data_IF_255798175805
#
_entry.id   IF_255798175805
#
_cell.length_a   1.000
_cell.length_b   1.000
_cell.length_c   1.000
_cell.angle_alpha   90.00
_cell.angle_beta   90.00
_cell.angle_gamma   90.00
#
_symmetry.space_group_name_H-M   'P 1'
#
loop_
_entity.id
_entity.type
_entity.pdbx_description
1 polymer ?
#
# COMPACT_ATOMS: atom_id res chain seq x y z
N UNK A 1 -7.39 26.96 -4.96
CA UNK A 1 -9.18 27.03 -4.23
C UNK A 1 -8.79 25.93 -3.44
N UNK A 2 -9.91 25.88 -2.43
CA UNK A 2 -10.11 24.98 -1.25
C UNK A 2 -11.13 24.06 -1.55
N UNK A 3 -10.38 22.64 -1.17
CA UNK A 3 -11.42 21.38 -1.88
C UNK A 3 -12.38 20.91 -0.33
N UNK A 4 -13.12 20.43 -0.49
CA UNK A 4 -13.70 19.73 0.74
C UNK A 4 -13.65 17.92 0.41
N UNK A 5 -12.84 18.18 1.73
CA UNK A 5 -12.53 16.09 1.39
C UNK A 5 -12.47 15.78 2.81
N UNK A 6 -13.06 14.23 2.33
CA UNK A 6 -13.22 13.08 3.71
C UNK A 6 -11.98 12.10 3.78
N UNK A 7 -11.41 11.89 4.56
CA UNK A 7 -10.45 10.82 4.99
C UNK A 7 -10.95 9.66 6.01
N UNK A 8 -10.91 8.29 5.35
CA UNK A 8 -11.72 7.27 5.66
C UNK A 8 -10.23 6.77 6.26
N UNK A 9 -10.57 6.38 7.78
CA UNK A 9 -9.24 5.94 8.80
C UNK A 9 -8.17 6.84 8.69
N UNK A 10 -8.60 6.77 10.61
CA UNK A 10 -7.54 7.47 11.23
C UNK A 10 -6.23 7.26 11.38
N UNK A 11 -5.36 6.06 11.07
CA UNK A 11 -4.25 5.57 11.36
C UNK A 11 -3.05 6.33 10.82
N UNK A 12 -1.96 5.59 11.15
CA UNK A 12 -0.86 6.68 11.15
C UNK A 12 -0.65 7.26 9.47
N UNK A 13 -1.23 6.94 8.39
CA UNK A 13 -1.24 7.24 7.21
C UNK A 13 -2.42 8.21 7.20
N UNK A 14 -3.51 8.07 7.19
CA UNK A 14 -4.41 8.96 6.68
C UNK A 14 -4.48 10.07 7.64
N UNK A 15 -4.54 9.87 8.69
CA UNK A 15 -4.18 11.11 9.46
C UNK A 15 -2.78 12.53 9.19
N UNK A 16 -1.91 11.70 8.91
CA UNK A 16 -0.36 12.32 8.42
C UNK A 16 -1.11 13.25 6.68
N UNK A 17 -2.41 12.06 6.38
CA UNK A 17 -2.28 12.52 4.28
C UNK A 17 -3.79 13.76 5.19
N UNK A 18 -4.16 13.29 5.99
CA UNK A 18 -5.33 14.68 6.70
C UNK A 18 -4.55 15.84 7.07
N UNK A 19 -3.65 15.75 7.86
CA UNK A 19 -2.41 17.18 7.96
C UNK A 19 -2.10 17.55 7.10
N UNK A 20 -1.51 16.91 6.40
CA UNK A 20 -1.04 17.28 5.02
C UNK A 20 -1.87 18.24 4.20
N UNK A 21 -3.37 17.54 4.25
CA UNK A 21 -4.31 18.12 3.27
C UNK A 21 -4.82 19.37 4.09
N UNK A 22 -4.97 19.69 5.00
CA UNK A 22 -5.12 20.57 5.99
C UNK A 22 -4.28 21.79 5.94
N UNK A 23 -2.93 21.64 5.97
CA UNK A 23 -2.11 22.40 5.35
C UNK A 23 -1.84 22.69 4.61
N UNK A 24 -2.45 22.00 3.15
CA UNK A 24 -2.33 22.87 1.83
C UNK A 24 -4.16 23.59 2.13
N UNK A 25 -4.61 24.07 2.80
CA UNK A 25 -5.76 25.10 3.17
C UNK A 25 -7.02 23.94 2.81
N UNK A 26 -7.32 23.07 2.39
CA UNK A 26 -8.54 22.44 2.73
C UNK A 26 -9.41 21.72 3.37
N UNK A 27 -10.51 22.16 3.34
CA UNK A 27 -11.45 21.50 4.77
C UNK A 27 -11.28 20.22 4.60
N UNK A 28 -10.71 19.57 5.75
CA UNK A 28 -10.86 17.78 5.84
C UNK A 28 -11.61 17.34 7.15
N UNK A 29 -12.44 16.10 6.83
CA UNK A 29 -13.01 15.92 7.89
C UNK A 29 -12.33 14.39 7.60
N UNK A 30 -11.57 13.80 9.34
CA UNK A 30 -11.29 12.30 9.65
C UNK A 30 -11.33 11.39 9.98
N UNK A 31 -12.48 10.64 9.30
CA UNK A 31 -12.70 9.45 10.16
C UNK A 31 -12.05 8.47 10.66
N UNK A 32 -12.29 7.89 12.02
CA UNK A 32 -11.74 6.74 12.55
C UNK A 32 -12.51 5.79 13.22
N UNK A 33 -12.27 4.82 12.87
CA UNK A 33 -13.19 3.85 13.36
C UNK A 33 -13.65 3.40 15.12
N UNK A 34 -11.97 3.74 15.88
CA UNK A 34 -12.18 3.15 17.06
C UNK A 34 -12.69 4.88 18.07
N UNK A 35 -13.32 4.81 18.57
CA UNK A 35 -13.81 5.74 19.39
C UNK A 35 -12.61 6.75 19.97
N UNK A 36 -11.85 5.66 21.15
CA UNK A 36 -11.02 5.92 21.87
C UNK A 36 -9.67 6.61 21.13
N UNK A 37 -9.61 6.28 19.67
CA UNK A 37 -8.55 6.75 18.94
C UNK A 37 -9.49 8.44 18.40
N UNK A 38 -10.59 8.19 18.51
CA UNK A 38 -11.08 9.56 17.87
C UNK A 38 -10.98 10.28 19.38
N UNK A 39 -11.79 10.11 20.45
CA UNK A 39 -11.52 10.79 21.94
C UNK A 39 -9.80 11.40 21.81
N UNK A 40 -8.92 10.54 21.74
CA UNK A 40 -7.53 10.94 22.11
C UNK A 40 -7.26 12.39 20.76
N UNK A 41 -7.35 12.11 19.35
CA UNK A 41 -6.96 12.48 18.61
C UNK A 41 -7.58 14.22 19.13
N UNK A 42 -9.45 14.11 19.12
CA UNK A 42 -9.89 15.35 19.58
C UNK A 42 -9.08 16.47 20.55
N UNK A 43 -8.47 15.63 21.78
CA UNK A 43 -8.01 16.16 22.75
C UNK A 43 -6.70 16.66 23.06
N UNK A 44 -6.20 15.48 22.07
CA UNK A 44 -4.52 15.78 22.24
C UNK A 44 -4.04 16.07 20.90
N UNK A 45 -4.61 16.07 19.55
CA UNK A 45 -4.14 16.31 18.43
C UNK A 45 -3.25 14.99 17.87
N UNK A 46 -2.97 14.03 18.46
CA UNK A 46 -1.72 13.31 18.95
C UNK A 46 -2.29 11.77 18.68
N UNK A 47 -1.64 11.11 17.69
CA UNK A 47 -1.05 9.47 17.55
C UNK A 47 -0.51 8.97 18.41
N UNK A 48 -0.55 7.96 19.43
CA UNK A 48 0.51 7.28 20.20
C UNK A 48 1.39 6.60 19.40
N UNK A 49 0.80 5.71 18.03
CA UNK A 49 1.55 5.30 17.23
C UNK A 49 2.27 5.93 16.46
N UNK A 50 1.77 7.23 16.13
CA UNK A 50 3.00 8.50 15.38
C UNK A 50 3.24 9.58 15.79
N UNK A 51 4.07 9.37 17.20
CA UNK A 51 4.11 10.47 18.16
C UNK A 51 4.92 11.83 17.30
N UNK A 52 5.67 11.56 15.90
CA UNK A 52 5.83 12.70 15.50
C UNK A 52 4.33 13.81 15.03
N UNK A 53 3.56 13.48 14.64
CA UNK A 53 2.53 13.72 14.30
C UNK A 53 1.38 14.44 14.82
N UNK A 54 1.78 16.21 14.98
CA UNK A 54 0.88 16.94 15.60
C UNK A 54 -0.82 17.21 14.49
N UNK A 55 -1.71 16.43 14.72
CA UNK A 55 -2.65 16.61 13.78
C UNK A 55 -2.93 18.18 13.64
N UNK A 56 -3.05 18.72 12.36
CA UNK A 56 -3.78 20.23 12.25
C UNK A 56 -5.10 20.71 12.95
N UNK A 57 -4.73 21.64 13.43
CA UNK A 57 -6.25 22.08 14.12
C UNK A 57 -7.74 22.26 13.67
N UNK A 58 -7.33 22.70 12.10
CA UNK A 58 -8.37 22.69 11.11
C UNK A 58 -9.55 21.02 10.64
N UNK A 59 -8.59 20.17 11.04
CA UNK A 59 -9.13 19.26 11.06
C UNK A 59 -10.15 18.36 12.04
N UNK A 60 -11.54 18.20 11.38
CA UNK A 60 -12.44 18.03 12.30
C UNK A 60 -12.28 16.16 12.26
N UNK A 61 -12.57 15.84 13.39
CA UNK A 61 -12.29 14.56 13.78
C UNK A 61 -13.60 14.00 13.81
N UNK A 62 -14.26 12.85 13.53
CA UNK A 62 -15.22 11.89 13.48
C UNK A 62 -14.99 10.56 13.70
N UNK A 63 -16.50 9.97 14.26
CA UNK A 63 -16.37 8.59 14.03
C UNK A 63 -17.69 8.14 13.48
N UNK A 64 -18.00 9.21 13.00
CA UNK A 64 -19.72 9.58 11.98
C UNK A 64 -19.03 9.01 10.38
N UNK A 65 -19.14 7.58 9.84
CA UNK A 65 -18.79 7.81 8.45
C UNK A 65 -19.94 8.81 7.19
N UNK A 66 -20.89 9.07 7.64
CA UNK A 66 -21.80 10.08 7.54
C UNK A 66 -21.67 11.50 7.40
N UNK A 67 -21.30 11.92 8.58
CA UNK A 67 -20.58 13.21 8.39
C UNK A 67 -19.45 13.05 7.80
N UNK A 68 -18.37 12.62 7.83
CA UNK A 68 -16.94 12.46 6.97
C UNK A 68 -17.04 12.77 5.48
N UNK A 69 -18.26 12.11 5.19
CA UNK A 69 -18.57 12.41 4.09
C UNK A 69 -19.37 13.44 2.85
N UNK A 70 -19.75 14.35 4.17
CA UNK A 70 -21.34 14.44 3.84
C UNK A 70 -20.90 15.92 2.67
N UNK A 71 -21.21 15.92 1.97
CA UNK A 71 -20.95 17.19 0.86
C UNK A 71 -19.14 17.01 0.61
N UNK A 72 -18.38 16.15 0.68
CA UNK A 72 -17.37 15.69 -0.10
C UNK A 72 -17.12 16.07 -1.47
N UNK A 73 -16.02 16.84 -1.96
CA UNK A 73 -16.07 16.60 -3.40
C UNK A 73 -14.68 15.49 -3.63
N UNK A 74 -13.48 14.94 -2.71
CA UNK A 74 -12.73 14.22 -3.23
C UNK A 74 -12.82 13.09 -1.77
N UNK A 75 -12.64 11.88 -1.95
CA UNK A 75 -12.54 11.20 -0.82
C UNK A 75 -11.16 10.56 -0.90
N UNK A 76 -10.61 10.31 0.67
CA UNK A 76 -9.04 9.81 0.59
C UNK A 76 -9.65 8.40 1.47
N UNK A 77 -9.17 7.29 0.84
CA UNK A 77 -9.43 5.76 1.62
C UNK A 77 -8.39 5.28 2.17
N UNK A 78 -7.78 5.36 3.19
CA UNK A 78 -7.11 4.83 3.87
C UNK A 78 -6.66 4.09 4.94
N UNK A 79 -7.44 3.15 4.49
CA UNK A 79 -7.92 1.91 5.11
C UNK A 79 -7.48 0.57 4.97
N UNK A 80 -6.87 0.15 6.37
CA UNK A 80 -6.49 -1.74 5.87
C UNK A 80 -7.03 -2.20 4.52
N UNK A 81 -6.24 -2.62 3.79
CA UNK A 81 -7.16 -3.92 2.29
C UNK A 81 -7.53 -4.58 2.89
N UNK A 82 -7.75 -5.13 4.26
CA UNK A 82 -8.90 -6.25 4.73
C UNK A 82 -10.29 -5.45 5.21
N UNK A 83 -10.31 -4.58 5.17
CA UNK A 83 -11.21 -3.89 5.70
C UNK A 83 -12.08 -3.04 4.55
N UNK A 84 -11.43 -2.72 3.21
CA UNK A 84 -12.37 -1.93 2.47
C UNK A 84 -13.46 -1.98 1.59
N UNK A 85 -13.26 -3.11 1.52
CA UNK A 85 -15.40 -4.02 0.85
C UNK A 85 -16.15 -3.75 2.36
N UNK A 86 -15.36 -4.09 3.36
CA UNK A 86 -16.93 -4.06 4.65
C UNK A 86 -16.97 -2.39 4.54
N UNK A 87 -15.77 -1.61 4.72
CA UNK A 87 -16.26 -0.09 4.64
C UNK A 87 -16.89 0.95 3.53
N UNK A 88 -16.34 -0.15 2.75
CA UNK A 88 -17.05 0.80 1.45
C UNK A 88 -18.50 0.22 1.14
N UNK A 89 -19.02 -0.66 1.54
CA UNK A 89 -19.85 -1.37 1.35
C UNK A 89 -21.13 -0.84 2.63
N UNK A 90 -20.96 -0.56 4.11
CA UNK A 90 -21.26 0.66 4.94
C UNK A 90 -21.74 1.79 3.92
N UNK A 91 -20.64 2.44 3.43
CA UNK A 91 -20.74 3.87 2.86
C UNK A 91 -21.78 3.52 2.19
N UNK A 92 -22.22 2.35 0.91
CA UNK A 92 -22.66 2.28 0.23
C UNK A 92 -24.45 2.28 0.76
N UNK A 93 -24.54 1.40 2.14
CA UNK A 93 -25.68 1.02 2.72
C UNK A 93 -26.33 2.25 3.11
N UNK A 94 -25.41 3.14 3.58
CA UNK A 94 -25.75 4.67 3.93
C UNK A 94 -26.10 5.35 3.15
N UNK A 95 -25.90 5.31 1.73
CA UNK A 95 -25.69 5.94 0.60
C UNK A 95 -24.95 7.57 0.71
N UNK A 96 -24.08 6.92 1.91
CA UNK A 96 -23.05 8.89 2.12
C UNK A 96 -21.92 8.95 1.23
N UNK A 97 -21.76 8.14 0.36
CA UNK A 97 -20.98 8.94 -0.62
C UNK A 97 -21.70 10.01 -1.29
N UNK A 98 -21.13 11.21 -1.65
CA UNK A 98 -22.21 12.23 -2.62
C UNK A 98 -21.93 11.71 -4.05
N UNK A 99 -23.21 12.03 -5.25
CA UNK A 99 -23.36 11.78 -6.44
C UNK A 99 -21.38 12.00 -7.59
N UNK A 100 -21.10 13.04 -7.37
CA UNK A 100 -20.14 13.29 -7.96
C UNK A 100 -18.62 13.60 -6.88
N UNK A 101 -18.48 12.80 -5.93
CA UNK A 101 -17.14 12.57 -5.28
C UNK A 101 -16.50 11.56 -5.94
N UNK A 102 -15.13 12.07 -5.83
CA UNK A 102 -13.81 11.37 -6.72
C UNK A 102 -13.30 10.75 -5.72
N UNK A 103 -12.60 9.75 -5.88
CA UNK A 103 -12.20 9.25 -4.47
C UNK A 103 -10.48 8.43 -4.81
N UNK A 104 -9.48 8.70 -4.03
CA UNK A 104 -7.73 8.37 -4.12
C UNK A 104 -7.88 7.02 -3.17
N UNK A 105 -7.42 6.20 -3.44
CA UNK A 105 -7.23 4.78 -2.39
C UNK A 105 -5.63 4.92 -2.50
N UNK A 106 -5.41 4.90 -1.35
CA UNK A 106 -3.52 5.06 -0.63
C UNK A 106 -2.98 3.67 -0.31
N UNK A 107 -4.22 2.78 -0.08
CA UNK A 107 -4.66 1.73 0.80
C UNK A 107 -3.25 0.86 -0.42
N UNK A 108 -1.91 -0.14 0.29
CA UNK A 108 -1.47 -0.31 -0.33
C UNK A 108 -1.96 -2.40 -0.37
N UNK A 109 -2.24 -2.81 -1.25
CA UNK A 109 -2.97 -4.47 -0.97
C UNK A 109 -3.53 -5.20 -2.24
N UNK A 110 -3.80 -6.10 -1.76
CA UNK A 110 -4.83 -6.81 -2.71
C UNK A 110 -6.00 -7.33 -1.99
N UNK A 111 -7.11 -7.36 -2.31
CA UNK A 111 -8.19 -8.28 -1.70
C UNK A 111 -7.84 -10.02 -1.99
N UNK A 112 -7.76 -10.33 -0.51
CA UNK A 112 -7.39 -12.28 -0.75
C UNK A 112 -8.56 -12.94 -1.41
N UNK A 113 -9.33 -12.96 -1.56
CA UNK A 113 -10.45 -13.80 -1.68
C UNK A 113 -11.01 -13.54 -3.20
N UNK A 114 -11.18 -12.41 -3.73
CA UNK A 114 -11.36 -11.67 -5.30
C UNK A 114 -10.40 -11.81 -6.01
N UNK A 115 -9.09 -11.46 -5.44
CA UNK A 115 -7.70 -11.16 -5.97
C UNK A 115 -7.76 -9.24 -6.43
N UNK A 116 -8.82 -8.50 -6.07
CA UNK A 116 -9.12 -7.02 -6.89
C UNK A 116 -8.07 -6.57 -5.65
N UNK A 117 -7.59 -5.24 -6.97
CA UNK A 117 -6.97 -4.06 -6.62
C UNK A 117 -7.92 -3.47 -5.52
N UNK A 118 -7.92 -2.50 -5.21
CA UNK A 118 -7.92 -1.70 -4.00
C UNK A 118 -9.46 -0.96 -4.52
N UNK A 119 -9.08 -0.54 -5.81
CA UNK A 119 -9.81 0.64 -6.59
C UNK A 119 -10.50 -0.11 -7.41
N UNK A 120 -10.62 -1.21 -7.55
CA UNK A 120 -11.62 -2.22 -8.23
C UNK A 120 -12.62 -2.71 -7.25
N UNK A 121 -12.50 -2.98 -5.76
CA UNK A 121 -13.20 -2.97 -4.67
C UNK A 121 -14.10 -1.99 -4.25
N UNK A 122 -13.28 -0.96 -4.67
CA UNK A 122 -13.84 0.49 -4.13
C UNK A 122 -15.31 0.25 -5.38
N UNK A 123 -14.55 0.89 -6.70
CA UNK A 123 -15.74 0.32 -7.65
C UNK A 123 -16.58 -0.19 -7.52
N UNK A 124 -16.65 -2.01 -7.50
CA UNK A 124 -17.69 -2.55 -7.16
C UNK A 124 -18.93 -2.43 -5.81
N UNK A 125 -18.35 -1.52 -5.14
CA UNK A 125 -19.29 -1.39 -3.77
C UNK A 125 -19.94 -0.41 -4.13
N UNK A 126 -19.59 0.35 -4.84
CA UNK A 126 -20.18 2.47 -5.35
C UNK A 126 -19.73 1.82 -6.86
N UNK A 127 -21.38 1.57 -7.11
CA UNK A 127 -21.61 1.48 -8.62
C UNK A 127 -21.41 2.85 -9.43
N UNK A 128 -20.83 3.30 -10.56
CA UNK A 128 -20.67 3.76 -11.03
C UNK A 128 -19.70 4.91 -10.58
N UNK A 129 -19.01 4.77 -9.92
CA UNK A 129 -17.61 5.15 -9.42
C UNK A 129 -16.00 5.24 -10.20
N UNK A 130 -16.91 4.31 -11.14
CA UNK A 130 -15.05 3.56 -12.19
C UNK A 130 -14.44 4.29 -12.59
N UNK A 131 -15.10 5.68 -13.20
CA UNK A 131 -13.99 6.62 -14.15
C UNK A 131 -13.86 8.04 -12.79
N UNK A 132 -13.79 7.60 -11.42
CA UNK A 132 -13.69 8.46 -10.71
C UNK A 132 -12.83 7.94 -9.22
N UNK A 133 -12.20 6.98 -9.47
CA UNK A 133 -11.71 6.30 -8.57
C UNK A 133 -10.12 6.02 -9.36
N UNK A 134 -8.92 6.43 -7.99
CA UNK A 134 -7.83 6.40 -8.31
C UNK A 134 -6.74 6.34 -7.51
N UNK A 135 -5.47 6.17 -7.45
CA UNK A 135 -4.44 5.63 -6.37
C UNK A 135 -3.58 6.61 -6.19
N UNK A 136 -2.92 6.86 -4.65
CA UNK A 136 -1.94 7.39 -4.77
C UNK A 136 -0.76 6.19 -4.15
N UNK A 137 0.71 6.15 -4.61
CA UNK A 137 1.31 5.39 -3.90
C UNK A 137 3.24 5.65 -4.35
N UNK A 138 4.18 5.29 -3.64
CA UNK A 138 5.11 5.57 -3.82
C UNK A 138 6.30 5.52 -2.38
N UNK A 139 7.14 6.03 -1.61
CA UNK A 139 7.91 5.68 -1.24
C UNK A 139 7.67 6.80 0.16
N UNK A 140 6.65 6.48 1.27
CA UNK A 140 6.39 7.67 1.58
C UNK A 140 5.50 6.66 3.22
N UNK A 141 6.70 6.49 4.18
CA UNK A 141 6.52 6.16 5.39
C UNK A 141 5.90 7.43 6.24
N UNK A 142 4.91 6.96 6.39
CA UNK A 142 4.10 8.54 7.46
C UNK A 142 4.77 8.71 8.62
N UNK A 143 6.03 8.26 9.15
CA UNK A 143 6.94 9.09 10.14
C UNK A 143 7.45 9.91 9.80
N UNK A 144 7.76 10.04 8.29
CA UNK A 144 8.90 10.93 7.56
C UNK A 144 7.83 12.10 6.92
N UNK A 145 6.80 11.63 6.15
CA UNK A 145 5.82 12.49 5.82
C UNK A 145 5.44 13.21 7.09
N UNK A 146 4.76 12.78 8.10
CA UNK A 146 4.43 13.58 9.37
C UNK A 146 5.80 15.12 9.96
N UNK A 147 7.04 14.46 9.74
CA UNK A 147 8.17 15.53 10.06
C UNK A 147 8.33 16.38 8.56
N UNK A 148 7.50 16.50 7.89
CA UNK A 148 7.84 17.04 6.35
C UNK A 148 9.22 16.94 5.71
N UNK A 149 9.57 15.66 5.47
CA UNK A 149 10.70 15.36 5.12
C UNK A 149 10.31 14.85 3.47
N UNK A 150 11.46 15.29 2.57
CA UNK A 150 11.18 15.12 1.37
C UNK A 150 10.61 13.76 1.14
N UNK A 151 9.45 13.68 0.24
CA UNK A 151 9.03 12.74 0.13
C UNK A 151 8.34 12.83 -1.37
N UNK A 152 8.63 11.63 -2.68
CA UNK A 152 8.03 12.01 -3.91
C UNK A 152 7.39 10.46 -3.95
N UNK A 153 5.82 10.66 -4.21
CA UNK A 153 4.58 9.74 -4.89
C UNK A 153 4.26 10.10 -6.11
N UNK A 154 3.50 9.08 -6.57
CA UNK A 154 3.14 9.06 -8.00
C UNK A 154 1.18 8.94 -8.17
N UNK A 155 0.94 9.88 -8.57
CA UNK A 155 -0.91 9.79 -8.47
C UNK A 155 -1.02 8.54 -9.44
N UNK A 156 -2.07 8.29 -9.70
CA UNK A 156 -2.94 7.36 -11.27
C UNK A 156 -4.30 6.90 -10.99
N UNK A 157 -5.37 7.30 -12.21
CA UNK A 157 -6.78 7.02 -12.17
C UNK A 157 -6.74 7.66 -13.93
N UNK A 158 -8.16 7.15 -13.78
CA UNK A 158 -8.63 7.76 -15.73
C UNK A 158 -8.81 9.14 -15.64
N UNK A 159 -8.64 9.97 -17.07
CA UNK A 159 -8.99 10.95 -17.32
C UNK A 159 -8.22 11.82 -16.59
N UNK A 160 -8.46 12.48 -16.23
CA UNK A 160 -7.75 13.86 -15.52
C UNK A 160 -7.43 13.64 -13.75
N UNK A 161 -8.04 12.60 -13.87
CA UNK A 161 -8.06 12.27 -12.03
C UNK A 161 -7.01 12.24 -11.52
N UNK A 162 -5.59 11.70 -12.01
CA UNK A 162 -4.15 12.30 -11.91
C UNK A 162 -3.45 13.32 -11.75
N UNK A 163 -4.34 14.21 -12.12
CA UNK A 163 -3.94 15.68 -12.25
C UNK A 163 -4.40 16.53 -11.29
N UNK A 164 -5.88 15.61 -10.61
CA UNK A 164 -6.49 16.36 -9.96
C UNK A 164 -6.14 15.83 -8.46
N UNK A 165 -5.64 14.53 -8.49
CA UNK A 165 -4.57 13.93 -7.25
C UNK A 165 -3.76 14.93 -7.33
N UNK A 166 -2.74 15.09 -8.10
CA UNK A 166 -1.38 16.21 -7.80
C UNK A 166 -1.82 17.44 -7.14
N UNK A 167 -2.60 18.03 -7.65
CA UNK A 167 -2.69 19.43 -7.09
C UNK A 167 -3.58 19.96 -5.75
N UNK A 168 -4.28 18.54 -5.38
CA UNK A 168 -4.46 18.09 -4.20
C UNK A 168 -3.48 17.95 -3.07
N UNK A 169 -2.66 16.91 -2.95
CA UNK A 169 -1.27 16.64 -2.62
C UNK A 169 -0.42 17.24 -2.22
N UNK A 170 -0.16 17.86 -3.93
CA UNK A 170 1.40 18.37 -3.40
C UNK A 170 1.69 19.76 -2.90
N UNK A 171 2.75 19.72 -2.17
CA UNK A 171 3.20 20.59 -1.41
C UNK A 171 4.63 20.85 -1.45
N UNK A 172 5.64 21.44 -0.64
CA UNK A 172 6.93 21.65 -0.71
C UNK A 172 7.74 20.75 -0.36
N UNK A 173 7.00 19.56 0.61
CA UNK A 173 7.98 19.11 1.50
C UNK A 173 7.39 17.51 0.83
N UNK A 174 6.07 17.53 -0.42
CA UNK A 174 5.27 16.55 -0.96
C UNK A 174 5.02 16.49 -2.49
N UNK A 175 6.12 16.13 -3.38
CA UNK A 175 6.12 16.10 -4.55
C UNK A 175 5.10 14.83 -5.06
N UNK A 176 3.93 15.20 -5.89
CA UNK A 176 2.94 14.30 -6.67
C UNK A 176 3.70 14.26 -8.34
N UNK A 177 3.86 13.23 -8.81
CA UNK A 177 4.13 12.63 -10.04
C UNK A 177 2.75 11.79 -10.79
N UNK A 178 2.45 12.15 -12.01
CA UNK A 178 1.12 11.04 -12.60
C UNK A 178 2.02 9.94 -13.21
N UNK A 179 0.57 9.31 -13.49
CA UNK A 179 0.56 7.90 -14.50
C UNK A 179 -0.60 7.52 -15.01
N UNK A 180 -1.10 7.20 -15.96
CA UNK A 180 -2.12 6.99 -16.80
C UNK A 180 -2.03 5.16 -15.83
N UNK A 181 -1.11 4.82 -15.92
CA UNK A 181 -1.26 3.15 -15.74
C UNK A 181 -1.57 3.01 -13.72
N UNK A 182 -2.84 2.66 -13.73
CA UNK A 182 -2.81 2.72 -12.21
C UNK A 182 -3.21 1.06 -11.63
N UNK A 183 -3.24 0.44 -13.08
CA UNK A 183 -2.89 -1.49 -12.28
C UNK A 183 -1.59 -1.28 -11.69
N UNK A 184 -0.37 -0.65 -12.47
CA UNK A 184 1.05 -0.92 -12.04
C UNK A 184 1.03 -0.11 -11.01
N UNK A 185 0.60 1.28 -10.84
CA UNK A 185 0.70 1.65 -9.73
C UNK A 185 -0.15 0.78 -8.08
N UNK A 186 -0.65 0.40 -8.57
CA UNK A 186 -1.58 -0.32 -7.04
C UNK A 186 -1.12 -1.44 -6.91
N UNK A 187 -0.63 -2.02 -8.05
CA UNK A 187 0.20 -3.68 -7.73
C UNK A 187 1.83 -3.33 -7.15
N UNK A 188 2.54 -2.28 -7.73
CA UNK A 188 3.99 -2.32 -7.28
C UNK A 188 3.97 -1.87 -6.02
N UNK A 189 2.45 -0.74 -5.32
CA UNK A 189 2.44 -0.50 -3.77
C UNK A 189 2.44 -1.66 -3.09
N UNK A 190 1.56 -2.39 -3.68
CA UNK A 190 1.16 -4.04 -2.95
C UNK A 190 1.78 -5.20 -2.97
N UNK A 191 2.72 -5.61 -3.54
CA UNK A 191 3.74 -6.49 -4.07
C UNK A 191 4.62 -6.36 -3.29
N UNK A 192 4.98 -5.05 -3.23
CA UNK A 192 6.28 -5.05 -2.52
C UNK A 192 6.72 -5.43 -0.97
N UNK A 193 5.30 -5.30 -0.73
CA UNK A 193 5.22 -5.27 0.98
C UNK A 193 5.51 -6.93 1.40
N UNK A 194 5.37 -7.66 0.02
CA UNK A 194 6.07 -9.18 0.23
C UNK A 194 7.61 -9.48 0.54
N UNK A 195 8.00 -8.75 -0.86
CA UNK A 195 9.36 -8.54 -0.40
C UNK A 195 10.41 -7.72 0.54
N UNK A 196 9.63 -7.13 1.09
CA UNK A 196 10.22 -6.25 2.61
C UNK A 196 9.73 -7.42 3.29
N UNK A 197 9.20 -8.31 3.51
CA UNK A 197 8.89 -9.19 4.72
C UNK A 197 10.37 -10.40 4.21
N UNK A 198 10.47 -10.73 2.65
CA UNK A 198 11.69 -11.59 2.78
C UNK A 198 13.17 -11.35 3.36
N UNK A 199 13.28 -9.19 2.91
CA UNK A 199 14.35 -8.61 3.13
C UNK A 199 14.79 -8.54 4.46
N UNK A 200 13.31 -8.47 5.76
CA UNK A 200 13.53 -8.66 6.62
C UNK A 200 13.94 -10.06 7.05
N UNK A 201 13.73 -10.93 6.72
CA UNK A 201 14.52 -12.84 7.14
C UNK A 201 15.42 -12.91 6.71
N UNK A 202 16.17 -11.93 5.85
CA UNK A 202 17.51 -12.21 5.47
C UNK A 202 18.26 -11.52 6.70
N UNK A 203 17.59 -9.95 6.97
CA UNK A 203 18.36 -9.65 7.88
C UNK A 203 18.03 -10.50 9.27
N UNK A 204 17.08 -11.21 9.78
CA UNK A 204 17.22 -11.82 10.82
C UNK A 204 18.02 -12.84 10.69
N UNK A 205 18.56 -13.23 9.76
CA UNK A 205 19.32 -14.60 8.93
C UNK A 205 21.12 -14.05 9.04
N UNK A 206 21.09 -12.84 9.14
CA UNK A 206 22.32 -12.43 9.31
C UNK A 206 23.00 -12.44 8.16
N UNK A 207 22.36 -12.24 6.88
CA UNK A 207 22.85 -13.13 5.41
C UNK A 207 23.70 -11.58 4.63
N UNK A 208 23.39 -10.35 5.06
CA UNK A 208 24.17 -9.17 4.78
C UNK A 208 23.88 -8.35 3.42
N UNK A 209 23.70 -7.65 3.09
CA UNK A 209 23.56 -6.83 1.86
C UNK A 209 23.52 -7.19 0.52
N UNK A 210 24.57 -8.05 0.38
CA UNK A 210 24.40 -9.07 -1.42
C UNK A 210 23.02 -9.80 -1.85
N UNK A 211 22.55 -10.32 -0.04
CA UNK A 211 21.55 -11.09 -0.48
C UNK A 211 20.24 -10.13 -0.37
N UNK A 212 20.06 -9.32 0.19
CA UNK A 212 19.14 -8.19 0.26
C UNK A 212 19.13 -7.95 -0.93
N UNK A 213 20.43 -6.98 -1.45
CA UNK A 213 19.81 -6.43 -3.15
C UNK A 213 19.29 -7.73 -4.03
N UNK A 214 20.17 -8.88 -3.77
CA UNK A 214 19.62 -9.52 -5.02
C UNK A 214 17.95 -10.29 -4.96
N UNK A 215 17.55 -10.40 -3.44
CA UNK A 215 16.42 -10.17 -3.05
C UNK A 215 15.31 -8.88 -3.70
N UNK A 216 15.74 -8.25 -3.95
CA UNK A 216 14.75 -6.52 -4.24
C UNK A 216 15.02 -6.39 -5.83
N UNK A 217 16.21 -7.12 -6.45
CA UNK A 217 16.29 -7.44 -7.86
C UNK A 217 15.68 -8.29 -8.29
N UNK A 218 15.69 -9.23 -7.87
CA UNK A 218 14.67 -10.56 -8.05
C UNK A 218 13.03 -10.42 -7.71
N UNK A 219 12.75 -10.24 -6.80
CA UNK A 219 10.99 -9.50 -5.80
C UNK A 219 10.66 -8.40 -7.10
N UNK A 220 11.36 -7.22 -7.57
CA UNK A 220 11.11 -6.55 -8.82
C UNK A 220 10.98 -7.20 -9.89
N UNK A 221 11.69 -8.17 -10.58
CA UNK A 221 11.34 -8.48 -11.28
C UNK A 221 10.21 -9.89 -11.31
N UNK A 222 9.58 -10.23 -10.49
CA UNK A 222 8.25 -10.51 -10.37
C UNK A 222 6.75 -9.91 -10.03
N UNK A 223 7.39 -8.75 -9.72
CA UNK A 223 6.25 -7.51 -9.39
C UNK A 223 5.88 -6.99 -10.89
N UNK A 224 7.13 -6.92 -11.81
CA UNK A 224 7.12 -6.60 -12.79
C UNK A 224 6.08 -7.64 -13.49
N UNK A 225 6.54 -8.64 -13.50
CA UNK A 225 5.92 -9.94 -14.80
C UNK A 225 4.07 -10.17 -14.31
N UNK A 226 4.31 -10.00 -12.80
CA UNK A 226 2.52 -9.76 -12.04
C UNK A 226 1.96 -8.86 -13.06
N UNK A 227 2.92 -7.47 -12.88
CA UNK A 227 1.98 -6.11 -13.67
C UNK A 227 1.91 -6.18 -15.10
N UNK A 228 2.96 -7.06 -16.01
CA UNK A 228 2.53 -7.47 -17.59
C UNK A 228 1.32 -7.85 -17.73
N UNK A 229 0.98 -9.06 -17.03
CA UNK A 229 0.26 -10.06 -16.97
C UNK A 229 -1.14 -9.88 -16.62
N UNK A 230 -1.02 -8.61 -15.61
CA UNK A 230 -2.83 -7.73 -15.11
C UNK A 230 -2.69 -6.92 -15.95
N UNK A 231 -2.01 -6.12 -17.10
CA UNK A 231 -2.12 -5.62 -17.86
C UNK A 231 -1.41 -3.77 -17.76
N UNK A 232 -0.36 -3.85 -16.77
CA UNK A 232 0.15 -2.82 -16.32
C UNK A 232 1.64 -2.80 -17.51
N UNK A 233 1.98 -1.03 -17.39
CA UNK A 233 2.81 -0.98 -18.09
C UNK A 233 4.32 -1.65 -17.20
N UNK A 234 5.29 -1.82 -17.89
CA UNK A 234 6.82 -2.64 -17.40
C UNK A 234 7.54 -1.42 -16.37
N UNK A 235 7.31 -0.41 -17.40
CA UNK A 235 8.26 0.95 -17.02
C UNK A 235 7.79 1.68 -15.68
N UNK A 236 6.27 1.29 -15.40
CA UNK A 236 5.59 1.52 -13.85
C UNK A 236 6.56 0.61 -12.90
N UNK A 237 6.96 -0.13 -12.78
CA UNK A 237 7.84 -0.99 -12.03
C UNK A 237 9.34 -0.66 -11.50
N UNK A 238 9.78 0.32 -12.71
CA UNK A 238 11.33 1.14 -12.51
C UNK A 238 10.78 2.67 -11.80
N UNK A 239 9.46 2.53 -11.84
CA UNK A 239 9.18 4.28 -10.81
C UNK A 239 8.88 4.32 -9.14
N UNK A 240 8.77 5.42 -8.93
CA UNK A 240 8.01 5.43 -7.67
C UNK A 240 7.16 4.19 -6.77
N UNK A 241 6.31 3.85 -7.41
CA UNK A 241 5.37 2.98 -6.47
C UNK A 241 6.06 1.39 -6.61
N UNK A 242 7.00 0.97 -7.60
CA UNK A 242 7.86 0.08 -7.97
C UNK A 242 8.88 0.19 -7.09
N UNK A 243 10.08 0.29 -7.77
CA UNK A 243 11.66 0.30 -7.21
C UNK A 243 11.75 1.01 -6.25
N UNK A 244 11.15 2.83 -6.27
CA UNK A 244 11.06 3.31 -5.04
C UNK A 244 10.53 2.81 -3.61
N UNK A 245 9.42 2.80 -3.68
CA UNK A 245 8.58 1.81 -2.59
C UNK A 245 9.83 0.65 -2.32
N UNK A 246 9.90 -0.20 -3.05
CA UNK A 246 10.74 -1.20 -2.68
C UNK A 246 11.82 -0.82 -2.13
N UNK A 247 12.60 -0.04 -2.47
CA UNK A 247 13.85 0.26 -1.78
C UNK A 247 13.64 0.31 -0.28
N UNK A 248 13.02 1.58 0.01
CA UNK A 248 12.29 2.15 1.00
C UNK A 248 11.77 1.25 2.15
N UNK A 249 11.05 0.33 1.67
CA UNK A 249 10.32 -1.01 2.31
C UNK A 249 10.89 -1.60 2.70
N UNK A 250 12.04 -2.12 1.73
CA UNK A 250 13.03 -3.11 1.84
C UNK A 250 14.03 -2.70 3.20
N UNK A 251 14.09 -1.19 2.93
CA UNK A 251 15.95 -1.19 3.79
C UNK A 251 15.26 0.03 4.89
N UNK A 252 14.01 0.37 4.83
CA UNK A 252 14.36 1.33 6.00
C UNK A 252 13.51 0.52 7.34
N UNK A 253 14.35 1.16 8.63
CA UNK A 253 13.51 0.84 10.10
C UNK A 253 12.45 1.05 10.73
N UNK A 254 11.09 1.66 9.59
CA UNK A 254 10.31 1.83 9.80
C UNK A 254 9.24 1.26 8.91
N UNK A 255 9.85 0.28 8.18
CA UNK A 255 9.42 -1.03 7.38
C UNK A 255 8.23 -2.33 8.31
N UNK A 256 7.47 -2.45 9.06
CA UNK A 256 6.54 -3.25 9.21
C UNK A 256 6.90 -4.45 8.82
N UNK A 257 6.86 -4.71 7.49
CA UNK A 257 6.69 -5.92 6.61
C UNK A 257 8.26 -6.22 6.96
N UNK A 258 9.06 -5.28 6.99
CA UNK A 258 10.64 -5.87 7.37
C UNK A 258 10.67 -6.08 8.59
N UNK A 259 10.09 -5.72 9.79
CA UNK A 259 10.41 -5.59 10.95
C UNK A 259 9.31 -7.32 11.37
N UNK A 260 8.39 -7.71 10.84
CA UNK A 260 8.22 -8.61 10.65
C UNK A 260 9.14 -10.01 10.22
N UNK A 261 9.37 -9.70 9.05
CA UNK A 261 10.35 -10.16 8.69
C UNK A 261 11.31 -10.82 9.43
N UNK A 262 12.50 -9.60 10.11
CA UNK A 262 13.44 -10.03 10.61
C UNK A 262 12.97 -10.77 12.00
N UNK A 263 11.72 -10.73 12.68
CA UNK A 263 11.59 -11.72 13.66
C UNK A 263 11.26 -13.25 13.54
N UNK A 264 10.64 -13.20 12.31
CA UNK A 264 10.61 -14.42 11.45
C UNK A 264 12.29 -15.39 10.90
N UNK A 265 12.96 -14.37 10.20
CA UNK A 265 14.12 -14.80 10.16
C UNK A 265 15.20 -15.10 11.48
N UNK A 266 14.74 -14.51 12.76
CA UNK A 266 14.99 -14.77 13.56
C UNK A 266 14.81 -16.55 14.73
N UNK A 267 13.68 -17.04 13.89
CA UNK A 267 12.97 -18.19 14.30
C UNK A 267 11.25 -17.66 15.02
N UNK A 268 11.18 -16.24 15.12
CA UNK A 268 9.88 -16.82 15.73
C UNK A 268 8.99 -17.43 14.82
N UNK A 269 7.80 -17.62 14.47
CA UNK A 269 7.02 -18.37 13.83
C UNK A 269 5.87 -16.74 13.95
N UNK A 270 4.62 -17.05 12.68
CA UNK A 270 4.30 -15.59 12.27
C UNK A 270 3.19 -15.07 13.29
N UNK A 271 2.54 -16.14 14.19
CA UNK A 271 1.74 -16.30 15.06
C UNK A 271 2.62 -15.13 16.39
N UNK A 272 3.58 -15.56 16.59
CA UNK A 272 4.72 -14.70 17.82
C UNK A 272 5.05 -13.57 17.51
N UNK A 273 5.22 -13.55 15.86
CA UNK A 273 5.83 -12.10 15.33
C UNK A 273 4.59 -11.20 15.05
N UNK A 274 3.79 -11.46 15.02
CA UNK A 274 2.41 -10.44 15.18
C UNK A 274 1.57 -10.33 16.48
N UNK A 275 2.24 -10.90 17.43
CA UNK A 275 1.47 -10.31 18.53
C UNK A 275 2.17 -9.39 19.41
N UNK A 276 3.86 -9.50 18.68
CA UNK A 276 4.73 -8.11 19.02
C UNK A 276 4.48 -7.26 18.39
N UNK A 277 3.91 -6.96 17.47
CA UNK A 277 3.23 -6.03 16.64
C UNK A 277 2.26 -4.94 17.14
N UNK A 278 2.36 -3.61 17.07
CA UNK A 278 0.88 -2.49 17.49
C UNK A 278 0.23 -2.01 15.85
N UNK A 279 0.78 -2.30 14.91
CA UNK A 279 0.37 -2.16 13.70
C UNK A 279 0.04 -3.12 12.26
N UNK A 280 -0.76 -3.33 11.50
CA UNK A 280 -0.65 -4.37 10.66
C UNK A 280 0.23 -4.30 9.18
N UNK A 281 0.88 -5.62 9.23
CA UNK A 281 1.67 -5.86 7.99
C UNK A 281 0.75 -6.31 7.18
N UNK A 282 0.50 -5.44 5.85
CA UNK A 282 0.17 -5.90 4.51
C UNK A 282 0.97 -6.44 3.69
N UNK A 283 2.02 -7.40 4.24
CA UNK A 283 2.51 -8.20 2.91
C UNK A 283 2.03 -9.48 3.33
N UNK A 284 1.19 -9.28 4.78
CA UNK A 284 1.28 -10.87 5.02
C UNK A 284 -0.10 -11.65 3.88
N UNK A 285 -1.55 -10.57 4.65
CA UNK A 285 -2.39 -10.90 3.98
C UNK A 285 -2.17 -10.45 1.72
N UNK A 286 -1.02 -9.92 1.56
CA UNK A 286 -0.93 -9.19 0.11
C UNK A 286 -0.35 -10.65 -0.46
N UNK A 287 0.71 -11.53 0.37
CA UNK A 287 1.17 -12.71 0.03
C UNK A 287 0.63 -13.83 -0.16
N UNK A 288 -0.71 -14.21 -0.12
CA UNK A 288 -2.14 -14.89 -0.21
C UNK A 288 -2.18 -14.45 -1.53
N UNK A 289 -2.88 -13.33 -1.34
CA UNK A 289 -3.50 -12.43 -2.55
C UNK A 289 -2.38 -12.72 -3.95
N UNK A 290 -1.42 -12.57 -3.59
CA UNK A 290 -0.44 -12.37 -4.78
C UNK A 290 -0.08 -14.32 -5.35
N UNK A 291 -0.17 -14.92 -4.15
CA UNK A 291 0.46 -16.31 -4.49
C UNK A 291 -1.25 -16.72 -5.64
N UNK A 292 -2.35 -16.77 -4.89
CA UNK A 292 -3.41 -16.94 -5.60
C UNK A 292 -3.53 -16.15 -7.63
N UNK A 293 -3.05 -15.44 -7.22
CA UNK A 293 -2.88 -14.21 -8.41
C UNK A 293 -1.56 -14.81 -9.63
N UNK A 294 -0.87 -15.22 -8.93
CA UNK A 294 0.12 -16.34 -9.73
C UNK A 294 -0.04 -17.35 -10.20
N UNK A 295 -0.99 -18.31 -9.40
CA UNK A 295 -1.82 -19.18 -9.65
C UNK A 295 -2.88 -19.16 -10.76
N UNK A 296 -3.70 -17.85 -11.20
CA UNK A 296 -4.73 -17.27 -11.66
C UNK A 296 -3.94 -17.14 -12.99
N UNK A 297 -3.01 -16.29 -12.98
CA UNK A 297 -1.84 -15.77 -14.26
C UNK A 297 -1.07 -17.00 -15.01
N UNK A 298 -1.22 -18.08 -14.51
CA UNK A 298 -0.29 -18.86 -14.74
C UNK A 298 1.56 -19.11 -14.72
N UNK A 299 1.32 -17.68 -13.75
CA UNK A 299 3.20 -17.49 -13.41
C UNK A 299 3.76 -18.06 -12.31
N UNK A 300 5.00 -18.39 -12.59
CA UNK A 300 5.85 -19.32 -11.23
C UNK A 300 6.60 -17.45 -11.01
N UNK A 301 6.22 -17.06 -9.61
CA UNK A 301 6.77 -16.25 -8.73
C UNK A 301 7.53 -16.96 -7.37
N UNK A 302 9.03 -17.59 -7.82
CA UNK A 302 9.19 -18.57 -6.93
C UNK A 302 9.76 -17.51 -5.22
N UNK A 303 9.70 -15.81 -4.97
CA UNK A 303 9.83 -15.60 -4.34
C UNK A 303 9.04 -15.35 -3.07
N UNK A 304 7.83 -15.39 -3.84
CA UNK A 304 6.39 -15.27 -3.24
C UNK A 304 6.08 -16.59 -2.71
N UNK A 305 6.33 -17.59 -3.79
CA UNK A 305 6.08 -18.80 -3.28
C UNK A 305 6.52 -19.57 -2.28
N UNK A 306 7.74 -19.08 -1.80
CA UNK A 306 8.52 -19.61 -0.86
C UNK A 306 8.40 -18.65 0.66
N UNK A 307 8.47 -17.31 0.67
CA UNK A 307 7.83 -16.49 1.40
C UNK A 307 6.32 -16.90 2.11
N UNK A 308 5.47 -16.94 0.94
CA UNK A 308 3.72 -18.00 1.12
C UNK A 308 4.08 -18.82 2.18
N UNK A 309 4.95 -20.14 1.72
CA UNK A 309 5.33 -21.04 2.91
C UNK A 309 6.14 -20.67 4.30
N UNK A 310 6.91 -20.07 4.06
CA UNK A 310 6.96 -19.73 5.41
C UNK A 310 6.30 -18.73 6.45
N UNK A 311 5.37 -17.72 6.13
CA UNK A 311 4.11 -17.28 6.49
C UNK A 311 3.49 -18.62 7.04
N UNK A 312 2.50 -19.34 6.21
CA UNK A 312 1.61 -20.24 6.18
C UNK A 312 1.57 -21.32 6.59
N UNK A 313 2.87 -22.18 5.99
CA UNK A 313 2.89 -23.23 6.13
C UNK A 313 4.48 -23.67 6.87
N UNK A 314 4.78 -22.90 7.54
CA UNK A 314 5.74 -23.25 8.77
C UNK A 314 7.35 -23.76 8.38
N UNK A 315 7.41 -23.10 6.84
CA UNK A 315 8.79 -23.53 5.94
C UNK A 315 9.78 -22.32 6.77
N UNK A 316 11.45 -23.16 7.23
CA UNK A 316 12.18 -22.18 7.75
C UNK A 316 12.60 -21.35 7.09
N UNK A 317 12.73 -19.64 7.11
CA UNK A 317 12.95 -18.92 6.08
C UNK A 317 14.48 -19.52 5.88
N UNK A 318 15.38 -19.79 6.73
CA UNK A 318 16.86 -20.20 5.78
C UNK A 318 16.92 -21.42 5.07
N UNK A 319 15.66 -22.92 4.80
CA UNK A 319 15.23 -23.59 3.76
C UNK A 319 14.29 -22.79 2.83
N UNK A 320 13.73 -22.29 2.92
CA UNK A 320 13.17 -20.70 1.95
C UNK A 320 14.40 -20.06 0.78
N UNK A 321 15.22 -19.64 1.80
CA UNK A 321 16.87 -19.35 0.77
C UNK A 321 17.65 -20.49 0.25
N UNK A 322 17.56 -21.63 0.88
CA UNK A 322 18.25 -22.11 0.21
C UNK A 322 17.56 -22.99 -1.26
N UNK A 323 16.40 -23.22 -1.28
CA UNK A 323 15.91 -23.48 -2.32
C UNK A 323 15.60 -22.54 -3.22
N UNK A 324 15.72 -20.99 -2.87
CA UNK A 324 15.96 -20.34 -3.88
C UNK A 324 17.11 -20.43 -4.59
N UNK A 325 18.49 -20.62 -3.72
CA UNK A 325 19.29 -20.12 -3.82
C UNK A 325 20.10 -21.87 -5.33
N UNK A 326 19.41 -22.69 -5.14
CA UNK A 326 19.79 -23.60 -6.00
C UNK A 326 18.68 -24.33 -6.86
N UNK A 327 18.03 -23.19 -7.29
CA UNK A 327 17.23 -22.92 -8.10
C UNK A 327 17.60 -23.84 -9.74
N UNK A 328 17.83 -24.15 -10.81
CA UNK A 328 17.82 -24.42 -12.05
C UNK A 328 18.45 -22.51 -12.81
N UNK A 329 19.63 -22.63 -13.40
CA UNK A 329 20.09 -21.23 -13.66
C UNK A 329 19.60 -20.96 -14.50
N UNK A 330 18.75 -19.91 -15.16
CA UNK A 330 18.04 -19.30 -15.67
C UNK A 330 18.64 -17.60 -16.24
N UNK A 331 18.31 -17.16 -17.70
CA UNK A 331 18.74 -16.16 -18.02
C UNK A 331 17.80 -14.91 -17.19
N UNK A 332 18.45 -13.85 -16.82
CA UNK A 332 18.31 -12.64 -15.54
C UNK A 332 17.03 -12.22 -15.53
N UNK A 333 16.55 -11.88 -17.21
CA UNK A 333 15.21 -11.32 -17.46
C UNK A 333 14.29 -12.39 -18.43
N UNK A 334 15.02 -13.38 -18.61
CA UNK A 334 13.55 -14.38 -19.13
C UNK A 334 12.28 -14.39 -18.98
N UNK A 335 11.67 -14.21 -18.10
CA UNK A 335 10.31 -14.10 -17.53
C UNK A 335 9.74 -12.72 -18.10
N UNK A 336 10.39 -11.41 -17.77
CA UNK A 336 10.23 -10.32 -18.49
C UNK A 336 9.99 -10.23 -19.87
N UNK A 337 10.67 -10.37 -20.60
CA UNK A 337 11.30 -11.00 -21.88
C UNK A 337 10.09 -11.34 -22.48
N UNK A 338 9.99 -12.74 -22.00
CA UNK A 338 8.84 -13.71 -22.68
C UNK A 338 7.31 -13.26 -22.20
N UNK A 339 7.00 -12.12 -21.59
CA UNK A 339 5.47 -11.66 -21.17
C UNK A 339 5.46 -10.42 -22.28
N UNK A 340 6.47 -9.50 -22.22
CA UNK A 340 7.09 -8.39 -23.21
C UNK A 340 6.08 -9.04 -24.73
N UNK A 341 7.31 -9.89 -25.27
CA UNK A 341 6.99 -10.44 -27.06
C UNK A 341 5.37 -10.91 -26.83
N UNK A 342 4.49 -11.85 -25.85
CA UNK A 342 3.31 -11.95 -25.89
C UNK A 342 2.39 -10.92 -26.02
N UNK A 343 2.47 -9.58 -25.29
CA UNK A 343 1.86 -8.58 -25.09
C UNK A 343 1.84 -7.38 -26.65
N UNK A 344 2.93 -7.76 -27.65
CA UNK A 344 3.14 -7.21 -28.84
C UNK A 344 2.16 -7.89 -29.87
#
# INVERSE_FOLDING_TARGET
>A
MSVKIGVIGGGSWGATLADLLASNGHEVVLWEYFPKTVETLRKTRKLPVLPQLTLNPSVTVTEDLAEALYGREAVVSAIPSEHVRATWRTIREQGALPPRSWVVSVTKGIEKDTLKRMTEVIGEEIPGTAGRVGALSGPSHAEEVARKLATAVVAAGPGDLPGRIQNLFQAESFRVYTSPDLVGVELGGALKNIYAIACGMTDGLGLGDNAKAALMTRGLNEMTRVGIASGADAFTFAGLSGLGDLIVTCTSKHSRNRALGEKIGRGRSLSEALAEMTMVAEGVPTCRAARGLADRLGLELPIVADIHRCLHEGKPAREALKDLMTRPASGEMAGVAQLLEKTR
#
